data_IF_889697433381
#
_entry.id   IF_889697433381
#
_cell.length_a   1.000
_cell.length_b   1.000
_cell.length_c   1.000
_cell.angle_alpha   90.00
_cell.angle_beta   90.00
_cell.angle_gamma   90.00
#
_symmetry.space_group_name_H-M   'P 1'
#
loop_
_entity.id
_entity.type
_entity.pdbx_description
1 polymer ?
#
# COMPACT_ATOMS: atom_id res chain seq x y z
N UNK A 1 -18.79 34.94 -16.16
CA UNK A 1 -19.37 34.48 -14.39
C UNK A 1 -19.70 35.57 -14.04
N UNK A 2 -21.53 35.81 -13.05
CA UNK A 2 -22.04 36.55 -12.96
C UNK A 2 -21.77 36.72 -11.19
N UNK A 3 -22.16 37.47 -10.22
CA UNK A 3 -21.34 37.80 -8.85
C UNK A 3 -23.26 37.32 -8.61
N UNK A 4 -23.42 36.96 -7.48
CA UNK A 4 -24.32 36.97 -6.46
C UNK A 4 -25.19 37.98 -6.62
N UNK A 5 -24.75 39.27 -6.97
CA UNK A 5 -25.35 40.92 -6.71
C UNK A 5 -25.67 41.01 -8.25
N UNK A 6 -25.51 40.22 -9.60
CA UNK A 6 -26.11 40.34 -10.67
C UNK A 6 -25.03 41.28 -11.60
N UNK A 7 -23.57 41.86 -10.76
CA UNK A 7 -22.24 42.40 -12.08
C UNK A 7 -22.06 41.10 -12.60
N UNK A 8 -21.75 41.88 -13.64
CA UNK A 8 -20.68 40.94 -14.32
C UNK A 8 -19.15 41.30 -14.60
N UNK A 9 -19.28 42.16 -13.49
CA UNK A 9 -17.16 42.26 -12.89
C UNK A 9 -16.83 41.00 -12.01
N UNK A 10 -17.27 39.77 -12.10
CA UNK A 10 -16.88 38.75 -10.87
C UNK A 10 -15.45 38.32 -11.53
N UNK A 11 -14.51 38.15 -10.67
CA UNK A 11 -13.40 37.70 -10.63
C UNK A 11 -13.70 36.15 -10.12
N UNK A 12 -12.15 35.40 -10.69
CA UNK A 12 -12.27 33.82 -10.54
C UNK A 12 -12.93 33.01 -9.39
N UNK A 13 -13.44 33.93 -8.30
CA UNK A 13 -14.39 32.87 -7.44
C UNK A 13 -15.98 33.42 -7.83
N UNK A 14 -16.46 34.03 -8.89
CA UNK A 14 -17.96 34.04 -9.08
C UNK A 14 -18.24 35.60 -8.34
N UNK A 15 -17.42 35.94 -7.27
CA UNK A 15 -17.50 37.68 -6.57
C UNK A 15 -17.05 38.65 -7.44
N UNK A 16 -17.88 39.53 -7.34
CA UNK A 16 -17.41 41.07 -7.50
C UNK A 16 -16.20 41.45 -6.06
N UNK A 17 -15.45 42.63 -5.91
CA UNK A 17 -14.65 42.63 -5.61
C UNK A 17 -15.23 43.22 -4.16
N UNK A 18 -16.35 43.80 -4.09
CA UNK A 18 -16.93 44.06 -2.64
C UNK A 18 -17.44 42.47 -1.69
N UNK A 19 -18.19 41.54 -2.55
CA UNK A 19 -18.32 40.52 -2.08
C UNK A 19 -17.57 39.68 -1.63
N UNK A 20 -16.43 39.75 -2.13
CA UNK A 20 -15.02 38.86 -1.97
C UNK A 20 -14.34 39.91 -1.00
N UNK A 21 -14.48 40.90 -0.18
CA UNK A 21 -14.39 41.99 0.54
C UNK A 21 -14.90 41.40 2.31
N UNK A 22 -16.41 41.44 1.84
CA UNK A 22 -17.35 41.15 2.71
C UNK A 22 -16.98 39.38 3.23
N UNK A 23 -16.83 38.79 2.18
CA UNK A 23 -17.05 37.16 2.28
C UNK A 23 -15.13 36.91 3.17
N UNK A 24 -13.93 37.42 3.31
CA UNK A 24 -12.67 37.48 3.46
C UNK A 24 -12.75 37.99 5.20
N UNK A 25 -13.77 39.25 5.68
CA UNK A 25 -13.79 39.54 6.88
C UNK A 25 -14.52 38.46 7.46
N UNK A 26 -15.77 37.85 6.97
CA UNK A 26 -16.48 36.88 8.06
C UNK A 26 -15.67 35.79 8.24
N UNK A 27 -14.99 35.22 7.33
CA UNK A 27 -13.71 34.20 7.40
C UNK A 27 -12.68 34.71 8.00
N UNK A 28 -11.99 36.03 8.45
CA UNK A 28 -11.01 36.26 9.29
C UNK A 28 -11.70 36.12 11.07
N UNK A 29 -12.71 36.59 10.93
CA UNK A 29 -14.23 36.75 11.97
C UNK A 29 -14.51 35.49 12.69
N UNK A 30 -14.27 34.23 11.79
CA UNK A 30 -14.48 32.68 12.43
C UNK A 30 -13.08 32.05 12.41
N UNK A 31 -12.07 32.90 12.20
CA UNK A 31 -10.70 31.86 12.39
C UNK A 31 -10.73 30.88 11.26
N UNK A 32 -11.25 31.00 10.13
CA UNK A 32 -11.58 29.90 8.93
C UNK A 32 -10.24 30.63 8.20
N UNK A 33 -9.47 32.22 8.26
CA UNK A 33 -9.27 32.19 7.20
C UNK A 33 -7.31 31.71 6.73
N UNK A 34 -7.58 30.62 6.18
CA UNK A 34 -6.11 30.32 5.76
C UNK A 34 -5.94 30.10 4.47
N UNK A 35 -5.53 31.23 3.71
CA UNK A 35 -5.71 31.32 2.35
C UNK A 35 -3.88 30.70 2.18
N UNK A 36 -3.27 30.62 2.70
CA UNK A 36 -1.79 29.62 2.68
C UNK A 36 -1.51 28.77 3.40
N UNK A 37 -1.14 27.66 3.37
CA UNK A 37 -1.35 26.44 3.66
C UNK A 37 0.75 25.78 3.53
N UNK A 38 0.96 25.48 4.68
CA UNK A 38 2.28 23.99 4.44
C UNK A 38 2.11 23.35 3.32
N UNK A 39 3.18 23.27 2.56
CA UNK A 39 3.64 22.32 0.89
C UNK A 39 3.88 21.12 1.52
N UNK A 40 3.97 20.44 2.64
CA UNK A 40 4.94 19.25 3.30
C UNK A 40 3.52 18.13 2.82
N UNK A 41 2.21 18.53 3.04
CA UNK A 41 1.31 17.57 2.53
C UNK A 41 1.62 17.46 0.98
N UNK A 42 1.45 18.28 0.09
CA UNK A 42 1.36 17.92 -1.15
C UNK A 42 2.61 17.83 -1.64
N UNK A 43 3.85 18.10 -1.06
CA UNK A 43 5.09 17.24 -1.32
C UNK A 43 5.22 15.71 -1.40
N UNK A 44 4.97 15.49 0.02
CA UNK A 44 4.68 13.68 0.04
C UNK A 44 4.03 13.41 -0.77
N UNK A 45 2.69 13.52 -1.24
CA UNK A 45 1.74 13.06 -2.37
C UNK A 45 2.32 13.22 -3.69
N UNK A 46 3.25 13.96 -4.04
CA UNK A 46 3.32 14.30 -5.28
C UNK A 46 4.85 13.42 -5.34
N UNK A 47 5.12 13.03 -4.04
CA UNK A 47 6.31 11.75 -4.27
C UNK A 47 5.82 10.40 -4.29
N UNK A 48 4.47 10.63 -3.65
CA UNK A 48 3.88 9.23 -3.70
C UNK A 48 3.19 8.55 -5.18
N UNK A 49 2.40 9.77 -5.29
CA UNK A 49 2.37 9.53 -7.51
C UNK A 49 3.51 9.33 -8.11
N UNK A 50 4.58 9.85 -8.05
CA UNK A 50 5.74 9.56 -8.88
C UNK A 50 6.06 8.55 -8.37
N UNK A 51 6.05 7.67 -7.13
CA UNK A 51 6.62 6.10 -7.01
C UNK A 51 5.27 5.16 -7.29
N UNK A 52 3.93 5.28 -7.78
CA UNK A 52 2.97 5.08 -8.21
C UNK A 52 3.30 4.81 -9.50
N UNK A 53 4.29 5.86 -10.40
CA UNK A 53 4.58 6.08 -11.83
C UNK A 53 3.56 6.78 -12.79
N UNK A 54 2.78 7.77 -11.70
CA UNK A 54 1.89 8.82 -12.41
C UNK A 54 3.40 10.14 -12.55
N UNK A 55 3.50 10.69 -13.79
CA UNK A 55 3.82 11.71 -14.32
C UNK A 55 3.90 13.02 -13.51
N UNK A 56 4.64 14.28 -13.02
CA UNK A 56 4.48 15.22 -12.90
C UNK A 56 2.80 16.13 -14.38
N UNK A 57 3.53 15.94 -15.40
CA UNK A 57 2.55 16.58 -16.97
C UNK A 57 1.12 15.41 -16.56
N UNK A 58 1.45 14.34 -15.92
CA UNK A 58 -0.73 13.43 -15.52
C UNK A 58 -0.62 14.28 -14.54
N UNK A 59 -0.13 14.51 -13.62
CA UNK A 59 -0.74 14.95 -12.68
C UNK A 59 -1.69 16.46 -12.30
N UNK A 60 -0.84 16.73 -13.00
CA UNK A 60 -1.21 18.27 -13.45
C UNK A 60 -2.51 18.59 -14.29
N UNK A 61 -2.78 17.60 -15.09
CA UNK A 61 -4.02 17.20 -15.76
C UNK A 61 -4.78 16.75 -14.77
N UNK A 62 -4.77 15.78 -13.97
CA UNK A 62 -5.48 15.25 -12.64
C UNK A 62 -6.35 16.39 -12.39
N UNK A 63 -5.25 17.37 -11.73
CA UNK A 63 -5.09 18.43 -10.41
C UNK A 63 -6.08 19.60 -10.72
N UNK A 64 -5.70 20.01 -12.29
CA UNK A 64 -5.67 21.23 -12.62
C UNK A 64 -4.64 21.83 -12.08
N UNK A 65 -3.84 21.74 -11.70
CA UNK A 65 -2.69 22.65 -10.93
C UNK A 65 -1.43 22.48 -12.30
N UNK A 66 -0.99 23.98 -12.56
CA UNK A 66 -0.29 23.56 -13.70
C UNK A 66 1.12 23.06 -13.12
N UNK A 67 1.95 22.29 -14.48
CA UNK A 67 3.22 21.95 -13.80
C UNK A 67 4.20 22.36 -13.60
N UNK A 68 4.32 23.68 -14.14
CA UNK A 68 5.22 24.71 -13.34
C UNK A 68 5.44 25.20 -11.84
N UNK A 69 3.64 24.81 -11.69
CA UNK A 69 3.49 24.98 -10.07
C UNK A 69 3.76 24.01 -9.06
N UNK A 70 3.68 22.90 -9.44
CA UNK A 70 3.87 21.77 -8.81
C UNK A 70 5.88 21.42 -8.57
N UNK A 71 6.21 21.82 -9.63
CA UNK A 71 7.91 21.70 -9.65
C UNK A 71 8.42 22.85 -9.11
N UNK A 72 7.85 24.04 -9.17
CA UNK A 72 8.15 25.27 -7.85
C UNK A 72 7.87 24.55 -6.46
N UNK A 73 6.86 23.77 -6.14
CA UNK A 73 6.38 23.11 -4.55
C UNK A 73 7.37 22.14 -4.57
N UNK A 74 7.65 21.61 -5.57
CA UNK A 74 9.30 20.30 -5.35
C UNK A 74 10.20 20.66 -4.88
N UNK A 75 10.76 21.98 -5.79
CA UNK A 75 12.09 22.47 -5.50
C UNK A 75 11.82 23.79 -4.47
N UNK A 76 10.97 24.00 -3.75
CA UNK A 76 11.29 24.84 -2.83
C UNK A 76 11.62 24.12 -1.21
N UNK A 77 11.86 24.76 -0.45
CA UNK A 77 12.64 24.83 0.97
C UNK A 77 11.54 24.20 1.91
N UNK A 78 11.49 23.87 3.11
CA UNK A 78 10.10 23.48 3.89
C UNK A 78 9.20 24.34 4.16
N UNK A 79 9.87 25.58 4.26
CA UNK A 79 9.14 26.86 5.05
C UNK A 79 7.90 27.33 3.75
N UNK A 80 7.75 26.73 2.68
CA UNK A 80 7.41 26.68 1.38
C UNK A 80 5.73 26.52 1.73
N UNK A 81 5.24 27.76 1.82
CA UNK A 81 3.52 27.36 2.04
C UNK A 81 2.62 28.25 -0.03
N UNK A 82 1.49 27.49 0.40
CA UNK A 82 1.01 27.20 -0.81
C UNK A 82 -0.51 27.62 -1.39
N UNK A 83 -1.49 27.85 -2.26
CA UNK A 83 -2.87 28.54 -1.79
C UNK A 83 -3.46 26.99 -1.50
N UNK A 84 -4.27 27.33 -0.59
CA UNK A 84 -5.52 26.13 0.38
C UNK A 84 -6.23 25.61 -0.93
N UNK A 85 -6.62 26.17 -2.43
CA UNK A 85 -6.94 25.60 -3.21
C UNK A 85 -6.36 24.21 -3.76
N UNK A 86 -4.68 24.93 -3.86
CA UNK A 86 -3.91 23.43 -4.55
C UNK A 86 -3.65 22.42 -3.88
N UNK A 87 -3.45 22.77 -2.71
CA UNK A 87 -3.63 21.86 -1.49
C UNK A 87 -4.64 20.79 -1.74
N UNK A 88 -5.81 21.49 -1.79
CA UNK A 88 -7.48 20.76 -1.64
C UNK A 88 -7.32 19.99 -3.19
N UNK A 89 -6.90 20.25 -4.51
CA UNK A 89 -6.54 19.98 -5.63
C UNK A 89 -5.72 18.57 -6.02
N UNK A 90 -4.53 18.57 -5.29
CA UNK A 90 -4.05 18.01 -5.27
C UNK A 90 -4.14 16.79 -4.21
N UNK A 91 -4.43 16.97 -3.05
CA UNK A 91 -4.42 15.72 -2.46
C UNK A 91 -6.22 14.90 -2.32
N UNK A 92 -7.11 15.44 -3.40
CA UNK A 92 -8.42 15.28 -3.52
C UNK A 92 -8.06 14.07 -4.38
N UNK A 93 -6.67 14.05 -5.38
CA UNK A 93 -6.83 12.81 -6.31
C UNK A 93 -6.31 11.50 -6.07
N UNK A 94 -6.38 10.44 -5.68
CA UNK A 94 -6.04 9.43 -4.82
C UNK A 94 -4.72 8.88 -5.40
N UNK A 95 -3.74 8.56 -4.92
CA UNK A 95 -3.08 7.39 -5.25
C UNK A 95 -3.04 6.39 -5.60
N UNK A 96 -3.31 5.97 -7.30
CA UNK A 96 -3.46 5.05 -7.74
C UNK A 96 -2.59 3.35 -7.58
N UNK A 97 -2.96 2.56 -7.98
CA UNK A 97 -2.30 1.43 -7.14
C UNK A 97 -1.60 1.13 -8.77
N UNK A 98 -1.78 1.81 -9.77
CA UNK A 98 -1.38 1.51 -11.52
C UNK A 98 -1.66 2.91 -12.11
N UNK A 99 -0.75 3.65 -12.55
CA UNK A 99 -0.68 4.63 -13.16
C UNK A 99 -1.38 4.74 -14.00
N UNK A 100 -1.41 3.43 -15.16
CA UNK A 100 -2.45 3.13 -16.01
C UNK A 100 -3.74 3.31 -15.81
N UNK A 101 -4.13 3.42 -14.88
CA UNK A 101 -5.48 3.45 -14.69
C UNK A 101 -6.14 4.95 -14.47
N UNK A 102 -5.51 5.69 -14.01
CA UNK A 102 -5.97 7.19 -14.09
C UNK A 102 -5.07 8.18 -15.65
N UNK A 103 -4.67 7.40 -16.07
CA UNK A 103 -4.16 7.86 -17.41
C UNK A 103 -4.70 8.25 -19.26
N UNK A 104 -4.30 9.30 -19.68
CA UNK A 104 -5.28 8.98 -20.92
C UNK A 104 -4.00 7.58 -21.53
N UNK A 105 -5.06 7.18 -22.57
CA UNK A 105 -4.54 5.62 -23.66
C UNK A 105 -3.42 5.65 -24.03
N UNK A 106 -3.18 7.11 -24.56
CA UNK A 106 -1.44 7.12 -25.48
C UNK A 106 -0.42 7.45 -24.18
N UNK A 107 -0.94 8.09 -23.02
CA UNK A 107 0.16 8.59 -21.26
C UNK A 107 0.89 7.22 -21.84
N UNK A 108 2.38 7.45 -21.36
CA UNK A 108 3.17 6.86 -21.24
C UNK A 108 3.87 6.85 -19.71
N UNK A 109 3.82 5.27 -19.18
CA UNK A 109 3.41 4.42 -17.77
C UNK A 109 4.77 3.79 -17.82
N UNK A 110 5.10 3.41 -16.76
CA UNK A 110 6.61 2.54 -16.28
C UNK A 110 6.01 1.13 -16.81
N UNK A 111 7.07 0.90 -17.47
CA UNK A 111 6.84 -0.87 -18.41
C UNK A 111 6.92 -2.25 -17.49
N UNK A 112 7.41 -1.57 -16.09
CA UNK A 112 7.90 -2.98 -15.14
C UNK A 112 6.62 -4.06 -15.00
N UNK A 113 5.48 -3.64 -14.13
CA UNK A 113 4.76 -4.62 -13.95
C UNK A 113 3.93 -5.10 -15.06
N UNK A 114 3.47 -4.17 -16.26
CA UNK A 114 3.33 -5.09 -17.62
C UNK A 114 4.09 -6.31 -17.82
N UNK A 115 5.95 -6.02 -17.77
CA UNK A 115 7.02 -6.82 -18.05
C UNK A 115 7.21 -8.08 -17.03
N UNK A 116 6.43 -7.55 -15.87
CA UNK A 116 6.81 -9.06 -14.85
C UNK A 116 5.29 -9.85 -15.39
N UNK A 117 4.12 -9.39 -15.41
CA UNK A 117 2.82 -10.05 -15.90
C UNK A 117 3.23 -10.83 -17.02
N UNK A 118 3.34 -10.57 -18.38
CA UNK A 118 3.86 -10.99 -19.94
C UNK A 118 5.01 -11.68 -19.09
N UNK A 119 6.15 -11.81 -18.69
CA UNK A 119 7.13 -12.55 -18.15
C UNK A 119 6.54 -13.96 -17.52
N UNK A 120 5.63 -13.70 -16.58
CA UNK A 120 5.28 -14.83 -15.67
C UNK A 120 4.28 -15.34 -16.46
N UNK A 121 3.28 -15.24 -17.79
CA UNK A 121 2.38 -16.20 -18.46
C UNK A 121 3.55 -16.76 -18.95
N UNK A 122 4.63 -16.30 -20.07
CA UNK A 122 5.64 -17.19 -20.81
C UNK A 122 6.47 -17.94 -19.60
N UNK A 123 6.63 -17.90 -18.18
CA UNK A 123 7.19 -18.93 -17.20
C UNK A 123 5.87 -20.00 -17.35
N UNK A 124 4.73 -19.45 -17.18
CA UNK A 124 3.91 -20.49 -17.01
C UNK A 124 3.69 -21.15 -18.06
N UNK A 125 4.41 -20.89 -19.27
CA UNK A 125 4.26 -21.72 -20.56
C UNK A 125 3.09 -21.10 -21.80
N UNK A 126 3.09 -20.17 -21.92
CA UNK A 126 2.04 -19.05 -22.83
C UNK A 126 3.63 -18.75 -23.98
N UNK A 127 3.57 -19.36 -25.09
CA UNK A 127 4.60 -18.82 -26.43
C UNK A 127 4.36 -17.41 -26.39
N UNK A 128 5.33 -16.40 -26.30
CA UNK A 128 5.72 -15.12 -26.79
C UNK A 128 4.70 -14.63 -27.66
N UNK A 129 5.33 -15.37 -28.94
CA UNK A 129 4.54 -15.57 -30.05
C UNK A 129 2.36 -15.45 -30.31
N UNK A 130 2.20 -16.33 -29.25
CA UNK A 130 0.84 -16.64 -28.83
C UNK A 130 0.17 -15.11 -27.84
N UNK A 131 0.76 -14.72 -26.88
CA UNK A 131 0.95 -13.41 -25.95
C UNK A 131 0.56 -12.22 -27.23
N UNK A 132 1.79 -11.96 -27.94
CA UNK A 132 1.43 -11.09 -29.09
C UNK A 132 0.97 -11.06 -29.60
N UNK A 133 -0.02 -12.06 -30.46
CA UNK A 133 -1.31 -12.07 -31.39
C UNK A 133 -2.44 -11.73 -30.43
N UNK A 134 -2.83 -12.22 -29.37
CA UNK A 134 -3.29 -11.93 -28.38
C UNK A 134 -3.73 -10.56 -28.12
N UNK A 135 -2.27 -9.74 -27.88
CA UNK A 135 -2.30 -8.42 -28.02
C UNK A 135 -2.63 -7.51 -29.28
N UNK A 136 -2.58 -8.28 -30.10
CA UNK A 136 -3.10 -7.70 -31.78
C UNK A 136 -1.86 -7.05 -32.13
N UNK A 137 -0.33 -8.01 -31.87
CA UNK A 137 1.06 -7.69 -32.10
C UNK A 137 1.15 -8.43 -33.03
N UNK A 138 2.66 -8.27 -33.75
CA UNK A 138 3.55 -9.05 -34.22
C UNK A 138 4.73 -9.13 -33.19
N UNK A 139 5.18 -10.83 -33.32
CA UNK A 139 6.18 -11.37 -32.36
C UNK A 139 7.44 -10.31 -32.34
N UNK A 140 8.21 -9.96 -33.26
CA UNK A 140 8.98 -8.88 -33.49
C UNK A 140 8.77 -7.58 -33.54
N UNK A 141 7.60 -7.04 -33.01
CA UNK A 141 7.03 -5.89 -32.67
C UNK A 141 7.84 -5.61 -31.17
N UNK A 142 8.06 -4.00 -31.35
CA UNK A 142 9.34 -3.37 -30.44
C UNK A 142 8.76 -3.41 -28.80
N UNK A 143 7.49 -3.29 -28.49
CA UNK A 143 7.04 -3.45 -27.22
C UNK A 143 7.05 -4.93 -26.39
N UNK A 144 6.77 -6.08 -27.97
CA UNK A 144 6.90 -7.95 -27.09
C UNK A 144 8.59 -7.96 -26.66
N UNK A 145 9.27 -7.03 -27.67
CA UNK A 145 11.22 -7.10 -27.12
C UNK A 145 11.58 -6.62 -25.89
N UNK A 146 10.31 -5.39 -25.08
CA UNK A 146 10.71 -4.48 -24.27
C UNK A 146 9.96 -5.25 -23.17
N UNK A 147 8.62 -5.82 -23.12
CA UNK A 147 7.95 -6.82 -22.08
C UNK A 147 9.11 -8.08 -22.11
N UNK A 148 10.00 -8.37 -22.92
CA UNK A 148 10.92 -9.94 -22.81
C UNK A 148 12.01 -9.22 -22.01
N UNK A 149 12.29 -7.92 -21.71
CA UNK A 149 13.44 -8.05 -20.59
C UNK A 149 15.02 -7.93 -21.92
N UNK A 150 15.21 -7.40 -23.10
CA UNK A 150 15.96 -8.12 -23.24
C UNK A 150 17.48 -6.69 -23.28
N UNK A 151 17.19 -5.54 -22.69
CA UNK A 151 18.14 -4.94 -21.97
C UNK A 151 18.06 -5.44 -20.35
N UNK A 152 19.21 -5.69 -19.89
CA UNK A 152 19.30 -5.31 -18.33
C UNK A 152 19.92 -3.50 -18.67
N UNK A 153 18.88 -3.12 -17.95
CA UNK A 153 19.33 -1.43 -17.44
C UNK A 153 20.15 -1.74 -15.88
N UNK A 154 21.46 -1.63 -16.66
CA UNK A 154 22.64 -2.28 -15.94
C UNK A 154 22.76 -1.37 -14.68
N UNK A 155 21.72 -0.01 -14.18
CA UNK A 155 21.60 0.52 -13.29
C UNK A 155 20.72 0.22 -12.45
N UNK A 156 19.93 -0.96 -12.29
CA UNK A 156 18.58 -1.48 -11.79
C UNK A 156 17.70 -0.84 -11.79
N UNK A 157 17.71 0.71 -12.83
CA UNK A 157 16.53 1.35 -12.94
C UNK A 157 15.92 0.85 -13.91
N UNK A 158 14.61 0.68 -14.01
CA UNK A 158 13.95 -0.02 -15.04
C UNK A 158 13.40 1.66 -15.71
N UNK A 159 13.57 2.05 -16.56
CA UNK A 159 13.04 3.92 -17.05
C UNK A 159 12.31 3.84 -18.31
N UNK A 160 12.37 2.74 -19.00
CA UNK A 160 11.52 1.79 -19.73
C UNK A 160 9.64 2.29 -19.49
N UNK A 161 9.53 2.94 -20.28
CA UNK A 161 7.95 3.02 -20.58
C UNK A 161 7.37 2.38 -21.65
N UNK A 162 5.56 2.59 -21.33
CA UNK A 162 5.31 2.13 -22.29
C UNK A 162 3.35 2.62 -21.95
N UNK A 163 3.13 2.57 -23.28
CA UNK A 163 1.27 2.95 -23.66
C UNK A 163 0.33 2.57 -22.48
N UNK A 164 -0.22 3.60 -21.68
CA UNK A 164 -1.41 3.18 -20.64
C UNK A 164 -2.31 2.18 -21.03
N UNK A 165 -2.42 2.20 -22.61
CA UNK A 165 -3.62 1.50 -23.10
C UNK A 165 -2.73 -0.21 -23.22
N UNK A 166 -1.74 -0.53 -23.85
CA UNK A 166 -0.98 -1.26 -23.64
C UNK A 166 -0.64 -2.07 -22.52
N UNK A 167 -0.17 -1.12 -21.39
CA UNK A 167 -0.30 -1.67 -19.89
C UNK A 167 -1.81 -2.58 -19.44
N UNK A 168 -2.88 -1.70 -19.73
CA UNK A 168 -3.84 -2.23 -19.66
C UNK A 168 -4.23 -3.79 -20.09
N UNK A 169 -3.95 -3.71 -21.13
CA UNK A 169 -4.08 -4.41 -22.53
C UNK A 169 -3.25 -6.15 -21.52
N UNK A 170 -2.10 -5.65 -20.98
CA UNK A 170 -1.56 -6.89 -20.59
C UNK A 170 -2.26 -7.52 -19.59
N UNK A 171 -2.42 -6.24 -18.76
CA UNK A 171 -3.21 -6.64 -17.54
C UNK A 171 -4.27 -7.64 -17.92
N UNK A 172 -5.64 -7.47 -18.64
CA UNK A 172 -6.18 -7.92 -18.54
C UNK A 172 -6.16 -9.28 -19.14
N UNK A 173 -4.96 -9.59 -19.97
CA UNK A 173 -4.16 -10.69 -20.53
C UNK A 173 -3.84 -11.58 -19.36
N UNK A 174 -3.59 -11.16 -18.36
CA UNK A 174 -2.95 -11.50 -17.26
C UNK A 174 -4.16 -12.27 -16.41
N UNK A 175 -4.62 -11.61 -16.54
CA UNK A 175 -6.29 -11.34 -15.19
C UNK A 175 -6.80 -13.00 -15.69
N UNK A 176 -6.97 -12.98 -17.03
CA UNK A 176 -7.37 -14.18 -17.89
C UNK A 176 -6.63 -15.28 -17.55
N UNK A 177 -5.36 -14.98 -17.54
CA UNK A 177 -4.29 -16.46 -17.98
C UNK A 177 -3.61 -16.91 -16.80
N UNK A 178 -3.49 -16.05 -15.73
CA UNK A 178 -2.43 -16.03 -14.56
C UNK A 178 -2.56 -17.67 -13.80
N UNK A 179 -3.92 -18.34 -13.77
CA UNK A 179 -4.51 -19.49 -13.12
C UNK A 179 -4.30 -20.62 -13.85
N UNK A 180 -4.09 -20.41 -15.35
CA UNK A 180 -4.44 -21.58 -16.51
C UNK A 180 -2.68 -21.80 -16.75
N UNK A 181 -2.44 -22.89 -16.96
CA UNK A 181 -1.24 -23.05 -17.30
C UNK A 181 -1.00 -23.42 -18.60
N UNK A 182 0.07 -22.74 -19.47
CA UNK A 182 0.11 -22.82 -20.78
C UNK A 182 0.17 -23.97 -21.29
N UNK A 183 0.41 -24.51 -22.18
CA UNK A 183 0.40 -25.69 -23.11
C UNK A 183 2.11 -25.87 -23.18
N UNK A 184 2.77 -24.96 -23.93
CA UNK A 184 4.32 -25.33 -24.32
C UNK A 184 5.25 -25.37 -23.36
N UNK A 185 5.90 -26.80 -23.24
CA UNK A 185 7.43 -27.08 -22.41
C UNK A 185 8.55 -25.68 -22.93
N UNK A 186 8.37 -25.14 -24.34
CA UNK A 186 9.44 -24.63 -24.48
C UNK A 186 9.42 -23.75 -23.94
N UNK A 187 8.08 -22.58 -23.30
CA UNK A 187 8.26 -21.48 -22.94
C UNK A 187 8.53 -21.38 -21.59
N UNK A 188 8.04 -22.75 -20.83
CA UNK A 188 8.34 -22.50 -19.81
C UNK A 188 9.63 -22.90 -19.58
N UNK A 189 10.43 -23.91 -20.44
CA UNK A 189 11.94 -24.11 -20.36
C UNK A 189 12.86 -22.63 -20.54
N UNK A 190 12.30 -21.52 -21.65
CA UNK A 190 13.00 -20.39 -21.45
C UNK A 190 12.33 -19.14 -20.02
N UNK A 191 11.48 -19.20 -19.35
CA UNK A 191 11.15 -18.59 -18.26
C UNK A 191 11.99 -19.07 -17.08
N UNK A 192 12.35 -20.53 -17.47
CA UNK A 192 12.78 -21.06 -16.24
C UNK A 192 14.73 -20.45 -16.64
N UNK A 193 15.46 -20.69 -17.97
CA UNK A 193 16.50 -20.15 -18.45
C UNK A 193 16.81 -18.93 -17.76
N UNK A 194 15.81 -17.88 -18.14
CA UNK A 194 15.69 -16.70 -17.84
C UNK A 194 15.64 -16.53 -16.01
N UNK A 195 14.47 -17.46 -15.63
CA UNK A 195 14.76 -17.13 -13.94
C UNK A 195 13.43 -16.15 -14.00
N UNK A 196 12.58 -16.02 -14.92
CA UNK A 196 11.26 -15.30 -14.81
C UNK A 196 10.07 -16.18 -13.67
N UNK A 197 9.63 -15.95 -12.70
CA UNK A 197 8.18 -15.89 -11.87
C UNK A 197 7.64 -16.51 -12.46
N UNK A 198 6.60 -17.19 -11.89
CA UNK A 198 5.47 -17.59 -12.20
C UNK A 198 4.68 -16.18 -11.55
N UNK A 199 2.92 -16.82 -12.36
CA UNK A 199 2.62 -16.07 -11.82
C UNK A 199 1.90 -16.16 -10.03
N UNK A 200 1.70 -17.86 -9.69
CA UNK A 200 1.45 -17.80 -7.94
C UNK A 200 2.90 -17.05 -7.60
N UNK A 201 4.07 -17.04 -8.06
CA UNK A 201 5.27 -16.61 -7.32
C UNK A 201 5.21 -14.84 -6.77
N UNK A 202 4.55 -13.91 -7.21
CA UNK A 202 4.09 -12.93 -7.20
C UNK A 202 3.12 -12.84 -6.36
N UNK A 203 2.98 -11.04 -5.49
CA UNK A 203 1.88 -10.80 -5.31
C UNK A 203 0.91 -9.92 -6.46
N UNK A 204 0.13 -10.17 -7.13
CA UNK A 204 -0.87 -9.22 -7.93
C UNK A 204 -0.63 -7.84 -7.44
N UNK A 205 -0.85 -7.52 -6.35
CA UNK A 205 -0.52 -5.69 -5.93
C UNK A 205 0.94 -5.28 -6.12
N UNK A 206 2.02 -5.80 -6.02
CA UNK A 206 3.52 -5.74 -5.96
C UNK A 206 4.03 -5.80 -7.05
N UNK A 207 3.05 -6.45 -8.36
CA UNK A 207 3.63 -6.29 -9.63
C UNK A 207 3.99 -5.07 -10.02
N UNK A 208 3.65 -4.13 -9.67
CA UNK A 208 4.36 -2.64 -10.25
C UNK A 208 5.07 -2.03 -9.12
N UNK A 209 5.37 -2.59 -8.22
CA UNK A 209 6.20 -2.23 -7.38
C UNK A 209 8.13 -2.49 -7.38
N UNK A 210 8.75 -1.57 -8.22
CA UNK A 210 10.17 -2.06 -8.60
C UNK A 210 10.83 -2.63 -7.07
N UNK A 211 10.85 -2.45 -5.86
CA UNK A 211 11.35 -3.24 -4.61
C UNK A 211 10.38 -4.57 -4.52
N UNK A 212 9.43 -4.82 -5.16
CA UNK A 212 8.66 -6.01 -4.64
C UNK A 212 9.63 -7.19 -5.34
N UNK A 213 9.51 -8.34 -4.10
CA UNK A 213 10.51 -10.02 -4.23
C UNK A 213 9.68 -11.00 -5.05
N UNK A 214 9.33 -11.68 -5.64
CA UNK A 214 8.67 -13.25 -6.02
C UNK A 214 9.21 -13.91 -4.70
N UNK A 215 7.68 -14.79 -4.73
CA UNK A 215 7.81 -15.60 -3.46
C UNK A 215 8.44 -17.02 -4.70
N UNK A 216 9.59 -17.50 -4.25
CA UNK A 216 10.47 -18.56 -5.32
C UNK A 216 9.07 -19.82 -4.88
N UNK A 217 8.23 -20.43 -5.92
CA UNK A 217 7.51 -21.74 -5.41
C UNK A 217 8.46 -23.06 -5.62
N UNK A 218 9.45 -22.65 -5.88
CA UNK A 218 10.29 -23.69 -5.98
C UNK A 218 10.61 -24.74 -5.13
N UNK A 219 9.87 -26.07 -5.25
CA UNK A 219 10.16 -27.59 -4.36
C UNK A 219 11.67 -26.93 -4.47
N UNK A 220 12.45 -27.29 -3.06
CA UNK A 220 13.48 -27.33 -2.52
C UNK A 220 13.09 -28.81 -1.08
N UNK A 221 14.06 -29.74 -0.75
CA UNK A 221 14.34 -29.76 0.17
C UNK A 221 14.54 -29.03 1.51
N UNK A 222 14.76 -27.78 1.22
CA UNK A 222 14.69 -26.32 2.32
C UNK A 222 13.26 -25.88 2.51
N UNK A 223 12.35 -25.84 1.54
CA UNK A 223 11.17 -25.22 1.56
C UNK A 223 10.10 -26.55 2.02
N UNK A 224 10.31 -27.55 1.51
CA UNK A 224 9.70 -28.26 2.29
C UNK A 224 9.87 -28.91 4.00
N UNK A 225 10.75 -28.14 4.39
CA UNK A 225 11.83 -28.22 5.58
C UNK A 225 10.49 -26.71 6.52
N UNK A 226 10.54 -25.86 5.80
CA UNK A 226 10.41 -24.60 6.12
C UNK A 226 8.84 -24.23 6.53
N UNK A 227 8.12 -25.31 5.15
CA UNK A 227 6.48 -25.51 5.38
C UNK A 227 5.64 -26.13 6.22
N UNK A 228 6.77 -27.55 6.37
CA UNK A 228 6.62 -28.51 7.08
C UNK A 228 6.63 -27.94 8.77
N UNK A 229 7.79 -26.78 9.30
CA UNK A 229 7.96 -26.56 10.37
C UNK A 229 6.74 -25.39 10.56
N UNK A 230 6.29 -24.22 9.64
CA UNK A 230 5.06 -23.59 9.57
C UNK A 230 4.09 -24.08 9.81
N UNK A 231 3.56 -25.26 9.53
CA UNK A 231 2.52 -26.25 9.83
C UNK A 231 2.60 -27.22 10.96
N UNK A 232 3.82 -27.08 11.94
CA UNK A 232 3.94 -27.78 12.81
C UNK A 232 3.39 -26.14 14.03
N UNK A 233 4.15 -25.46 13.92
CA UNK A 233 4.22 -24.23 14.27
C UNK A 233 2.56 -23.69 14.67
N UNK A 234 1.50 -23.64 13.62
CA UNK A 234 0.53 -23.11 13.46
C UNK A 234 -0.52 -24.34 14.10
N UNK A 235 -0.28 -25.77 13.96
CA UNK A 235 -0.94 -26.63 14.84
C UNK A 235 -0.84 -26.87 16.22
N UNK A 236 0.75 -26.59 16.48
CA UNK A 236 1.03 -26.05 17.93
C UNK A 236 0.52 -24.98 18.73
N UNK A 237 0.20 -23.79 17.97
CA UNK A 237 -0.53 -22.67 18.45
C UNK A 237 -2.03 -23.08 17.93
N UNK A 238 -2.77 -23.61 17.54
CA UNK A 238 -4.00 -24.60 17.58
C UNK A 238 -4.10 -25.06 19.35
N UNK A 239 -3.23 -25.58 19.93
CA UNK A 239 -3.37 -26.47 20.87
C UNK A 239 -3.12 -27.90 20.78
N UNK A 240 -2.82 -28.20 19.77
CA UNK A 240 -3.18 -29.93 19.16
C UNK A 240 -2.09 -30.37 19.69
N UNK A 241 -1.89 -32.03 20.33
CA UNK A 241 -0.81 -32.90 21.12
C UNK A 241 -0.03 -32.91 19.36
N UNK A 242 1.62 -33.51 20.01
CA UNK A 242 2.11 -33.93 19.47
C UNK A 242 1.69 -35.07 18.18
N UNK A 243 0.95 -36.22 18.49
CA UNK A 243 0.23 -37.20 18.30
C UNK A 243 -0.79 -36.89 17.21
N UNK A 244 -1.46 -35.98 17.87
CA UNK A 244 -2.58 -34.98 16.27
C UNK A 244 -2.33 -34.28 15.34
N UNK A 245 -0.66 -33.78 15.54
CA UNK A 245 0.11 -33.06 14.62
C UNK A 245 1.07 -34.01 13.60
N UNK A 246 0.94 -35.31 13.99
CA UNK A 246 1.89 -36.44 13.82
C UNK A 246 1.28 -37.08 12.58
N UNK A 247 -0.39 -37.47 12.91
CA UNK A 247 -1.17 -37.83 12.45
C UNK A 247 -1.64 -36.97 10.92
N UNK A 248 -1.69 -35.68 11.34
CA UNK A 248 -2.49 -34.80 10.60
C UNK A 248 -1.75 -34.46 9.32
N UNK A 249 -0.22 -34.18 9.71
CA UNK A 249 0.72 -34.13 8.94
C UNK A 249 1.50 -35.31 8.44
N UNK A 250 1.22 -36.36 8.04
CA UNK A 250 1.70 -38.07 8.10
C UNK A 250 2.97 -38.26 8.46
N UNK A 251 3.83 -37.46 9.59
CA UNK A 251 5.03 -37.77 9.58
C UNK A 251 5.18 -38.12 10.87
N UNK A 252 6.41 -38.43 11.60
CA UNK A 252 6.79 -38.86 13.01
C UNK A 252 6.80 -37.70 14.15
N UNK A 253 6.32 -38.25 15.19
CA UNK A 253 6.25 -37.54 16.14
C UNK A 253 7.59 -37.05 16.96
N UNK A 254 8.96 -37.92 16.36
CA UNK A 254 10.12 -37.51 16.58
C UNK A 254 10.27 -36.07 15.84
N UNK A 255 10.32 -35.83 14.34
CA UNK A 255 10.12 -35.30 13.93
C UNK A 255 9.38 -33.84 13.71
N UNK A 256 7.84 -33.96 14.55
CA UNK A 256 7.32 -32.93 15.51
C UNK A 256 8.42 -32.31 16.48
N UNK A 257 8.32 -32.88 17.12
CA UNK A 257 9.41 -32.39 18.65
C UNK A 257 10.66 -31.72 18.21
N UNK A 258 11.14 -32.08 16.98
CA UNK A 258 12.32 -31.84 16.48
C UNK A 258 12.39 -30.28 15.83
N UNK A 259 11.01 -30.07 14.99
CA UNK A 259 10.93 -28.94 14.46
C UNK A 259 10.61 -27.72 15.61
N UNK A 260 9.38 -28.54 16.92
CA UNK A 260 9.08 -27.54 17.87
C UNK A 260 10.41 -26.98 18.28
N UNK A 261 11.19 -27.43 18.44
CA UNK A 261 13.04 -27.30 19.41
C UNK A 261 13.59 -26.31 18.56
N UNK A 262 13.72 -26.77 16.89
CA UNK A 262 14.09 -26.05 15.57
C UNK A 262 12.98 -24.16 16.50
N UNK A 263 11.76 -24.43 16.31
CA UNK A 263 10.86 -22.92 15.89
C UNK A 263 11.56 -22.11 17.55
N UNK A 264 11.32 -23.06 18.80
CA UNK A 264 12.19 -22.24 20.03
C UNK A 264 13.08 -22.19 19.94
N UNK A 265 14.12 -22.54 19.05
CA UNK A 265 15.87 -21.93 19.58
C UNK A 265 15.72 -20.90 18.23
N UNK A 266 14.88 -20.63 17.12
CA UNK A 266 14.93 -19.74 16.19
C UNK A 266 13.62 -18.45 16.89
N UNK A 267 13.02 -18.70 17.32
CA UNK A 267 12.35 -17.47 18.39
C UNK A 267 13.17 -16.78 19.10
N UNK A 268 13.81 -17.10 19.70
CA UNK A 268 15.63 -16.48 20.83
C UNK A 268 16.28 -15.85 19.94
N UNK A 269 16.40 -15.96 18.60
CA UNK A 269 17.39 -15.31 17.50
C UNK A 269 16.76 -14.22 17.43
N UNK A 270 15.59 -14.48 16.87
CA UNK A 270 15.00 -12.90 15.86
C UNK A 270 14.04 -12.62 17.11
N UNK A 271 14.44 -12.30 18.45
CA UNK A 271 14.16 -11.52 19.59
C UNK A 271 14.99 -10.12 19.03
N UNK A 272 14.60 -8.83 18.43
CA UNK A 272 15.37 -7.39 18.86
C UNK A 272 15.79 -8.02 20.11
N UNK A 273 17.39 -7.33 20.34
CA UNK A 273 17.97 -7.20 21.28
C UNK A 273 17.52 -5.79 22.52
N UNK A 274 16.59 -5.77 22.95
CA UNK A 274 16.03 -4.93 23.90
C UNK A 274 14.99 -3.71 23.27
N UNK A 275 14.05 -4.46 23.67
CA UNK A 275 13.09 -3.23 23.87
C UNK A 275 11.12 -3.98 24.27
N UNK A 276 10.76 -4.59 23.28
CA UNK A 276 9.80 -5.38 24.16
C UNK A 276 9.38 -5.87 25.28
N UNK A 277 10.55 -6.56 26.16
CA UNK A 277 10.10 -6.75 27.36
C UNK A 277 10.30 -5.73 28.33
N UNK A 278 10.44 -4.47 28.29
CA UNK A 278 10.53 -3.63 29.01
C UNK A 278 9.32 -2.55 29.44
N UNK A 279 8.62 -2.53 27.73
CA UNK A 279 7.60 -1.46 27.42
C UNK A 279 6.10 -2.59 27.98
N UNK A 280 6.75 -4.15 28.14
CA UNK A 280 5.00 -5.08 28.29
C UNK A 280 5.58 -5.56 30.13
N UNK A 281 6.86 -5.00 30.64
CA UNK A 281 6.31 -4.70 32.14
C UNK A 281 6.55 -3.20 32.83
N UNK A 282 6.20 -1.93 31.90
CA UNK A 282 5.83 -1.28 32.05
C UNK A 282 4.59 -1.09 31.96
N UNK A 283 3.79 -1.49 31.09
CA UNK A 283 2.28 -1.76 30.66
C UNK A 283 1.30 -2.28 31.92
N UNK A 284 2.05 -3.68 32.61
CA UNK A 284 2.14 -4.19 33.75
C UNK A 284 1.86 -3.35 34.92
N UNK A 285 2.98 -2.53 34.99
CA UNK A 285 3.16 -1.51 36.14
C UNK A 285 2.02 -0.51 36.03
N UNK A 286 1.54 0.02 34.77
CA UNK A 286 0.49 1.20 34.76
C UNK A 286 -1.01 0.17 35.01
N UNK A 287 -0.83 -0.84 34.28
CA UNK A 287 -1.69 -1.77 34.61
C UNK A 287 -2.18 -1.81 35.80
N UNK A 288 -1.16 -2.30 36.72
CA UNK A 288 -1.16 -2.70 38.62
C UNK A 288 -1.66 -1.25 39.62
N UNK A 289 -1.16 0.17 38.80
CA UNK A 289 -1.05 1.34 39.01
C UNK A 289 -3.08 1.60 39.13
N UNK A 290 -3.22 1.26 37.67
CA UNK A 290 -4.65 1.99 37.87
C UNK A 290 -5.31 0.66 38.45
N UNK A 291 -5.66 -0.07 38.68
CA UNK A 291 -6.02 -0.89 39.56
C UNK A 291 -6.33 -0.47 41.13
N UNK A 292 -4.69 0.21 41.70
CA UNK A 292 -4.50 0.64 42.94
C UNK A 292 -5.17 1.82 42.75
N UNK A 293 -5.20 2.48 41.62
CA UNK A 293 -6.56 4.09 41.88
C UNK A 293 -7.78 3.02 41.93
N UNK A 294 -8.38 2.48 41.03
CA UNK A 294 -9.36 2.70 41.45
C UNK A 294 -10.31 1.49 42.66
N UNK A 295 -9.45 1.00 43.43
CA UNK A 295 -9.54 0.93 45.03
C UNK A 295 -9.61 1.55 45.56
N UNK A 296 -8.84 2.91 45.44
CA UNK A 296 -8.57 3.82 46.35
C UNK A 296 -9.91 4.95 46.45
N UNK A 297 -10.57 5.01 45.57
CA UNK A 297 -11.49 5.88 44.58
C UNK A 297 -12.91 4.86 45.18
N UNK A 298 -12.81 3.92 44.92
CA UNK A 298 -13.72 3.07 45.56
C UNK A 298 -13.96 2.97 47.26
N UNK A 299 -12.83 3.08 48.29
CA UNK A 299 -12.59 3.18 49.52
C UNK A 299 -13.02 4.55 49.94
N UNK A 300 -12.52 5.57 48.92
CA UNK A 300 -12.95 6.72 49.49
C UNK A 300 -14.26 6.85 48.98
N UNK A 301 -14.76 6.45 48.35
CA UNK A 301 -16.57 6.69 48.04
C UNK A 301 -17.34 5.83 48.71
N UNK A 302 -17.00 4.84 49.38
CA UNK A 302 -17.18 4.04 50.64
C UNK A 302 -17.49 4.69 52.08
N UNK A 303 -16.84 5.78 52.25
CA UNK A 303 -16.81 6.93 53.64
C UNK A 303 -17.81 7.68 53.07
N UNK A 304 -18.43 8.28 52.20
CA UNK A 304 -19.48 9.41 51.95
C UNK A 304 -20.88 9.10 51.84
N UNK A 305 -21.19 7.87 52.27
CA UNK A 305 -22.66 7.62 52.58
C UNK A 305 -23.02 7.27 53.98
N UNK A 306 -22.47 7.94 54.85
CA UNK A 306 -23.03 8.06 56.23
C UNK A 306 -24.02 8.67 55.97
N UNK A 307 -25.59 8.36 56.14
CA UNK A 307 -26.37 8.43 55.70
C UNK A 307 -27.06 9.61 57.23
N UNK A 308 -27.43 10.74 57.06
CA UNK A 308 -28.41 11.81 57.97
C UNK A 308 -29.93 11.12 58.44
N UNK A 309 -30.10 11.07 59.27
CA UNK A 309 -31.71 10.06 59.53
C UNK A 309 -32.52 11.28 59.27
N UNK A 310 -33.66 10.97 58.57
CA UNK A 310 -35.18 11.22 58.23
C UNK A 310 -35.91 11.30 59.17
N UNK A 311 -36.10 12.24 59.96
CA UNK A 311 -36.59 12.61 60.92
C UNK A 311 -38.17 12.99 60.63
N UNK A 312 -39.34 12.13 60.95
CA UNK A 312 -40.44 11.86 60.43
C UNK A 312 -41.01 12.24 61.89
N UNK A 313 -41.92 13.18 62.62
CA UNK A 313 -42.86 13.52 62.88
C UNK A 313 -43.08 14.68 63.50
N UNK A 314 -44.10 15.51 62.81
CA UNK A 314 -45.57 15.94 62.62
C UNK A 314 -45.69 16.29 64.29
N UNK A 315 -46.27 17.52 64.41
CA UNK A 315 -47.23 17.87 65.41
C UNK A 315 -47.17 20.12 65.56
N UNK A 316 -48.51 20.41 65.27
CA UNK A 316 -49.11 21.31 65.75
C UNK A 316 -48.16 22.70 65.38
#
# INVERSE_FOLDING_TARGET
>A
MSCACGTEQAKGRGMCATHYAAFRRRQIAYGRWQPRVPADAVRAHVEAMGAAGVNPNQLAKLTGVGQPTLSRIMAAGPDKKIAAWVEQAVLAVPVPERAAEVTTNSALVPILGARRRFQALVASGYPAAQLARELGMTRNHRTIHSLMGHRADSDGRITQEIAAERERAVKALFDRLQLVPGSSAQARALGERRGWPLPIEWDENALDDPHAQPVRARWTPASARAERREQVAALTGCGLTKAQIAQQLGINTRLVDRDRHHLRTHDTSDRPAGGFAAEVADMAAVAVQARLDIDRRRTQGAAGSGGAPRDRRRTR
#
